data_IF_505616569133
#
_entry.id   IF_505616569133
#
_cell.length_a   1.000
_cell.length_b   1.000
_cell.length_c   1.000
_cell.angle_alpha   90.00
_cell.angle_beta   90.00
_cell.angle_gamma   90.00
#
_symmetry.space_group_name_H-M   'P 1'
#
loop_
_entity.id
_entity.type
_entity.pdbx_description
1 polymer ?
#
# COMPACT_ATOMS: atom_id res chain seq x y z
N UNK A 1 -13.17 3.09 26.38
CA UNK A 1 -14.17 1.56 25.47
C UNK A 1 -13.34 0.79 25.36
N UNK A 2 -13.55 -0.79 25.07
CA UNK A 2 -12.78 -1.92 24.92
C UNK A 2 -12.93 -2.44 24.30
N UNK A 3 -11.80 -2.13 23.10
CA UNK A 3 -11.47 -2.70 21.48
C UNK A 3 -10.61 -3.86 21.06
N UNK A 4 -11.00 -5.49 20.65
CA UNK A 4 -10.55 -6.35 20.45
C UNK A 4 -10.39 -5.75 18.67
N UNK A 5 -8.65 -6.19 18.33
CA UNK A 5 -8.13 -5.85 17.04
C UNK A 5 -7.85 -7.38 16.92
N UNK A 6 -8.32 -8.09 15.57
CA UNK A 6 -7.60 -9.41 14.96
C UNK A 6 -6.91 -9.44 13.87
N UNK A 7 -5.19 -9.26 14.13
CA UNK A 7 -4.26 -9.49 13.20
C UNK A 7 -3.51 -7.92 13.62
N UNK A 8 -2.31 -8.26 13.91
CA UNK A 8 -1.45 -7.99 14.34
C UNK A 8 -0.05 -7.36 12.87
N UNK A 9 -0.47 -7.57 11.84
CA UNK A 9 -0.10 -6.74 10.77
C UNK A 9 0.42 -5.37 10.69
N UNK A 10 1.16 -4.94 10.01
CA UNK A 10 1.06 -2.91 9.62
C UNK A 10 -0.17 -2.05 10.30
N UNK A 11 -1.40 -2.94 9.36
CA UNK A 11 -2.43 -2.00 9.79
C UNK A 11 -2.93 -2.13 11.46
N UNK A 12 -3.52 -3.63 11.51
CA UNK A 12 -3.58 -4.02 12.62
C UNK A 12 -2.81 -3.05 13.90
N UNK A 13 -1.76 -3.29 13.88
CA UNK A 13 -0.51 -2.90 14.78
C UNK A 13 -0.33 -1.22 14.51
N UNK A 14 -0.74 -0.37 13.92
CA UNK A 14 -1.02 0.53 13.58
C UNK A 14 -2.07 1.42 14.07
N UNK A 15 -3.69 0.88 13.98
CA UNK A 15 -4.79 0.67 14.48
C UNK A 15 -4.76 0.75 16.36
N UNK A 16 -3.92 -0.37 16.41
CA UNK A 16 -3.65 -0.65 18.07
C UNK A 16 -3.36 0.91 18.53
N UNK A 17 -2.15 1.29 18.07
CA UNK A 17 -0.94 2.39 18.72
C UNK A 17 -2.51 3.36 18.49
N UNK A 18 -3.21 4.16 17.77
CA UNK A 18 -3.85 4.97 17.37
C UNK A 18 -5.09 4.96 18.04
N UNK A 19 -5.70 3.96 18.15
CA UNK A 19 -6.78 3.59 19.64
C UNK A 19 -6.53 4.00 20.80
N UNK A 20 -5.40 2.94 21.22
CA UNK A 20 -4.95 3.14 22.55
C UNK A 20 -4.46 4.76 23.00
N UNK A 21 -3.59 5.39 21.62
CA UNK A 21 -3.96 7.01 21.99
C UNK A 21 -5.08 7.97 21.77
N UNK A 22 -6.07 7.26 20.99
CA UNK A 22 -7.71 8.08 21.57
C UNK A 22 -7.97 7.63 22.62
N UNK A 23 -7.41 6.39 23.91
CA UNK A 23 -7.92 6.70 25.12
C UNK A 23 -8.67 4.89 25.19
N UNK A 24 -8.56 4.19 24.88
CA UNK A 24 -9.29 2.88 24.09
C UNK A 24 -8.12 1.86 25.05
N UNK A 25 -8.87 1.17 25.81
CA UNK A 25 -8.14 -0.19 26.15
C UNK A 25 -8.27 -0.86 24.69
N UNK A 26 -7.07 -1.71 24.47
CA UNK A 26 -7.08 -2.72 23.33
C UNK A 26 -6.17 -4.16 23.73
N UNK A 27 -7.24 -4.93 23.39
CA UNK A 27 -6.66 -6.41 23.39
C UNK A 27 -6.33 -7.01 22.18
N UNK A 28 -5.34 -6.84 21.34
CA UNK A 28 -4.47 -7.43 20.13
C UNK A 28 -4.61 -8.97 19.82
N UNK A 29 -5.21 -9.18 18.97
CA UNK A 29 -5.03 -10.63 19.06
C UNK A 29 -4.15 -11.02 17.45
N UNK A 30 -3.28 -11.95 17.74
CA UNK A 30 -2.51 -12.50 16.61
C UNK A 30 -1.69 -13.74 17.10
N UNK A 31 -1.34 -14.63 16.22
CA UNK A 31 -1.00 -16.13 16.19
C UNK A 31 0.41 -16.01 15.81
N UNK A 32 0.94 -15.15 15.18
CA UNK A 32 2.51 -15.44 14.77
C UNK A 32 3.17 -14.03 16.10
N UNK A 33 4.43 -14.61 16.44
CA UNK A 33 5.25 -14.15 16.95
C UNK A 33 5.69 -12.45 16.25
N UNK A 34 6.38 -11.91 17.55
CA UNK A 34 6.55 -10.54 16.76
C UNK A 34 7.83 -10.73 15.52
N UNK A 35 8.78 -11.76 15.96
CA UNK A 35 9.98 -12.34 14.62
C UNK A 35 9.06 -12.64 13.28
N UNK A 36 8.21 -13.73 13.37
CA UNK A 36 7.55 -13.80 12.04
C UNK A 36 6.73 -12.57 11.68
N UNK A 37 6.11 -11.77 12.30
CA UNK A 37 5.81 -11.07 11.74
C UNK A 37 6.71 -9.69 11.28
N UNK A 38 8.03 -9.50 11.60
CA UNK A 38 8.84 -8.55 11.52
C UNK A 38 9.75 -9.20 10.10
N UNK A 39 10.03 -10.78 9.88
CA UNK A 39 10.60 -11.30 8.84
C UNK A 39 10.17 -11.73 7.82
N UNK A 40 9.23 -10.29 6.80
CA UNK A 40 8.73 -10.36 5.52
C UNK A 40 9.48 -10.13 4.72
N UNK A 41 9.53 -10.44 3.43
CA UNK A 41 10.43 -9.37 2.58
C UNK A 41 9.34 -8.94 1.48
N UNK A 42 9.09 -7.23 2.25
CA UNK A 42 8.24 -6.94 1.01
C UNK A 42 8.55 -5.38 1.32
N UNK A 43 8.52 -4.55 0.05
CA UNK A 43 8.89 -3.34 0.08
C UNK A 43 7.64 -2.16 0.02
N UNK A 44 7.79 -0.96 0.52
CA UNK A 44 6.20 -0.38 0.17
C UNK A 44 6.66 0.87 -0.20
N UNK A 45 5.63 1.17 -1.02
CA UNK A 45 6.01 3.13 -0.89
C UNK A 45 5.27 3.85 0.49
N UNK A 46 5.47 4.87 0.36
CA UNK A 46 4.85 5.56 1.79
C UNK A 46 4.41 7.04 1.05
N UNK A 47 3.42 7.53 1.75
CA UNK A 47 3.21 8.47 0.69
C UNK A 47 2.87 9.90 1.79
N UNK A 48 2.05 10.79 1.68
CA UNK A 48 2.36 11.79 2.47
C UNK A 48 1.13 11.57 3.71
N UNK A 49 0.61 11.18 3.17
CA UNK A 49 -0.73 10.72 4.09
C UNK A 49 -0.02 9.62 4.98
N UNK A 50 0.54 8.89 4.73
CA UNK A 50 1.11 7.88 5.68
C UNK A 50 1.83 8.21 6.64
N UNK A 51 2.77 9.10 5.54
CA UNK A 51 3.53 9.99 6.80
C UNK A 51 2.95 10.74 8.16
N UNK A 52 1.79 11.45 7.63
CA UNK A 52 0.96 12.30 8.67
C UNK A 52 0.48 11.55 9.58
N UNK A 53 -0.24 10.45 9.37
CA UNK A 53 -0.21 9.78 10.52
C UNK A 53 0.83 9.00 11.29
N UNK A 54 1.73 8.50 10.94
CA UNK A 54 3.18 8.07 11.22
C UNK A 54 3.52 9.14 12.23
N UNK A 55 3.69 10.66 12.00
CA UNK A 55 4.19 11.56 12.58
C UNK A 55 3.10 12.12 14.15
N UNK A 56 1.70 11.84 13.13
CA UNK A 56 0.64 12.39 14.64
C UNK A 56 0.57 10.67 15.61
N UNK A 57 1.54 9.59 15.21
CA UNK A 57 1.98 8.85 16.18
C UNK A 57 2.96 8.86 17.00
N UNK A 58 3.93 9.38 16.43
CA UNK A 58 5.12 9.88 16.86
C UNK A 58 5.89 9.28 16.68
N UNK A 59 5.90 8.06 15.67
CA UNK A 59 6.60 7.11 15.50
C UNK A 59 7.74 7.63 14.24
N UNK A 60 7.24 8.95 13.12
CA UNK A 60 8.28 9.08 12.13
C UNK A 60 9.61 9.52 12.28
N UNK A 61 9.45 10.11 13.24
CA UNK A 61 10.83 10.62 13.83
C UNK A 61 11.96 9.35 14.08
N UNK A 62 12.01 8.75 14.21
CA UNK A 62 12.45 6.77 14.01
C UNK A 62 12.61 6.30 13.07
N UNK A 63 11.17 6.23 12.15
CA UNK A 63 11.42 5.06 11.08
C UNK A 63 11.94 6.20 9.85
N UNK A 64 11.63 7.32 9.88
CA UNK A 64 12.29 8.20 8.79
C UNK A 64 14.25 8.07 8.45
N UNK A 65 14.44 7.09 9.02
CA UNK A 65 16.00 7.36 9.20
C UNK A 65 16.35 5.82 8.51
N UNK A 66 15.16 4.83 8.37
CA UNK A 66 15.38 3.59 7.52
C UNK A 66 14.64 4.06 6.36
N UNK A 67 14.10 5.00 5.97
CA UNK A 67 13.20 4.87 4.81
C UNK A 67 14.56 5.49 3.78
N UNK A 68 14.14 5.25 2.52
CA UNK A 68 14.78 5.89 1.34
C UNK A 68 14.00 6.86 0.62
N UNK A 69 14.23 8.05 0.46
CA UNK A 69 13.17 9.25 -0.03
C UNK A 69 13.49 9.59 -1.86
N UNK A 70 12.41 9.20 -2.11
CA UNK A 70 12.76 9.84 -4.13
C UNK A 70 12.40 11.15 -4.32
N UNK A 71 12.24 11.62 -5.28
CA UNK A 71 11.88 12.99 -5.63
C UNK A 71 11.92 12.99 -6.56
N UNK A 72 11.28 12.13 -7.51
CA UNK A 72 11.17 11.67 -8.61
C UNK A 72 10.44 10.80 -9.03
N UNK A 73 9.05 10.90 -9.48
CA UNK A 73 8.70 10.18 -9.81
C UNK A 73 8.27 9.69 -11.40
N UNK A 74 9.10 8.89 -12.05
CA UNK A 74 8.97 9.15 -13.29
C UNK A 74 7.59 7.95 -13.91
N UNK A 75 6.83 8.30 -14.52
CA UNK A 75 5.48 7.76 -14.99
C UNK A 75 5.98 7.84 -16.39
N UNK A 76 6.61 6.09 -16.82
CA UNK A 76 6.47 5.66 -18.75
C UNK A 76 5.49 4.66 -19.30
N UNK A 77 5.27 5.02 -20.07
CA UNK A 77 4.20 4.82 -21.20
C UNK A 77 5.45 4.08 -21.99
N UNK A 78 5.26 2.75 -22.08
CA UNK A 78 6.57 2.12 -23.28
C UNK A 78 5.97 2.19 -24.51
N UNK A 79 4.50 1.39 -24.94
CA UNK A 79 4.07 1.45 -25.76
C UNK A 79 3.96 2.69 -26.91
N UNK A 80 3.29 3.75 -25.60
CA UNK A 80 3.41 4.90 -26.16
C UNK A 80 4.64 6.00 -26.59
N UNK A 81 5.64 5.15 -26.26
CA UNK A 81 7.19 5.67 -25.90
C UNK A 81 6.52 7.50 -25.20
N UNK A 82 6.22 7.75 -24.20
CA UNK A 82 6.21 8.80 -23.81
C UNK A 82 6.10 8.75 -22.15
N UNK A 83 6.51 9.88 -21.57
CA UNK A 83 7.12 10.12 -20.30
C UNK A 83 6.25 11.09 -20.18
N UNK A 84 6.44 11.43 -17.90
CA UNK A 84 6.49 12.76 -17.61
C UNK A 84 6.52 12.14 -15.67
N UNK A 85 6.84 13.29 -15.49
CA UNK A 85 7.67 13.20 -13.62
C UNK A 85 7.01 14.10 -13.40
N UNK A 86 6.31 12.93 -12.04
CA UNK A 86 6.02 13.80 -10.74
C UNK A 86 7.39 14.32 -9.76
N UNK A 87 6.97 15.63 -9.53
CA UNK A 87 8.37 16.41 -8.85
C UNK A 87 7.64 16.72 -7.48
N UNK A 88 8.58 17.11 -6.75
CA UNK A 88 8.30 17.88 -5.19
C UNK A 88 8.04 18.39 -5.43
N UNK A 89 7.84 19.76 -6.31
CA UNK A 89 7.29 20.99 -6.51
C UNK A 89 5.58 20.74 -7.25
N UNK A 90 5.06 19.75 -7.42
CA UNK A 90 4.11 18.78 -7.82
C UNK A 90 2.99 18.56 -6.49
N UNK A 91 3.65 18.41 -5.27
CA UNK A 91 2.93 18.30 -3.58
C UNK A 91 2.52 19.96 -3.46
N UNK A 92 1.26 19.49 -2.38
CA UNK A 92 1.02 21.11 -1.66
C UNK A 92 2.37 21.20 -1.01
N UNK A 93 1.88 22.37 -0.60
CA UNK A 93 2.92 23.34 -0.10
C UNK A 93 3.63 22.80 1.09
N UNK A 94 2.36 22.43 2.24
CA UNK A 94 3.33 22.04 3.59
C UNK A 94 4.16 20.72 3.04
N UNK A 95 3.96 19.95 2.27
CA UNK A 95 4.48 18.91 1.70
C UNK A 95 5.60 18.93 1.06
N UNK A 96 5.70 19.75 0.44
CA UNK A 96 6.96 20.30 0.10
C UNK A 96 8.28 20.37 0.94
N UNK A 97 8.51 20.65 1.72
CA UNK A 97 9.19 20.79 2.75
C UNK A 97 10.04 19.48 3.04
N UNK A 98 9.68 18.52 2.48
CA UNK A 98 10.22 17.75 2.95
C UNK A 98 11.08 16.98 1.68
N UNK A 99 10.81 17.82 0.96
CA UNK A 99 11.76 17.43 -0.05
C UNK A 99 11.82 15.74 -0.96
N UNK A 100 10.90 15.34 -0.79
CA UNK A 100 10.35 13.81 -1.36
C UNK A 100 8.85 13.74 -1.92
N UNK A 101 8.68 13.26 -3.04
CA UNK A 101 7.44 12.72 -3.31
C UNK A 101 7.15 11.61 -2.53
N UNK A 102 7.48 10.90 -2.04
CA UNK A 102 7.35 9.75 -1.18
C UNK A 102 8.84 9.18 -0.48
N UNK A 103 8.05 8.27 -0.06
CA UNK A 103 9.64 7.10 0.95
C UNK A 103 9.83 5.78 0.58
N UNK A 104 10.61 4.95 0.28
CA UNK A 104 10.61 3.19 0.17
C UNK A 104 10.82 3.01 1.61
N UNK A 105 10.30 1.83 1.64
CA UNK A 105 10.13 1.20 3.02
C UNK A 105 10.53 -0.24 2.95
N UNK A 106 11.53 -0.79 3.56
CA UNK A 106 11.28 -2.22 3.77
C UNK A 106 10.57 -2.31 5.26
N UNK A 107 9.38 -3.46 4.76
CA UNK A 107 8.67 -3.89 5.69
C UNK A 107 8.90 -4.47 7.32
N UNK A 108 10.38 -4.92 7.08
CA UNK A 108 11.18 -5.04 8.41
C UNK A 108 11.40 -4.59 9.11
N UNK A 109 11.45 -2.48 8.99
CA UNK A 109 11.84 -0.95 9.84
C UNK A 109 10.74 -0.94 9.81
N UNK A 110 9.58 -0.61 9.15
CA UNK A 110 8.12 -0.32 9.72
C UNK A 110 7.96 -1.43 11.11
N UNK A 111 7.76 -2.71 10.82
CA UNK A 111 7.45 -3.50 11.55
C UNK A 111 8.62 -3.22 12.68
N UNK A 112 9.56 -3.49 12.78
CA UNK A 112 9.83 -3.20 14.38
C UNK A 112 9.67 -1.56 14.59
N UNK A 113 10.02 -0.86 14.18
CA UNK A 113 9.34 0.56 14.46
C UNK A 113 8.05 0.78 15.26
N UNK A 114 7.24 -0.05 14.82
CA UNK A 114 5.76 -0.06 15.44
C UNK A 114 5.39 -0.89 16.48
N UNK A 115 5.92 -2.28 16.36
CA UNK A 115 6.60 -2.90 17.59
C UNK A 115 6.85 -2.90 18.80
N UNK A 116 8.30 -1.85 18.70
CA UNK A 116 8.89 -0.91 19.93
C UNK A 116 7.91 0.20 20.52
N UNK A 117 6.66 0.53 19.57
CA UNK A 117 5.94 1.39 19.59
C UNK A 117 4.74 0.81 20.64
N UNK A 118 4.37 -0.05 20.51
CA UNK A 118 3.13 -0.84 20.99
C UNK A 118 3.62 -1.45 21.96
N UNK A 119 5.26 -1.92 22.76
CA UNK A 119 5.72 -2.17 24.24
C UNK A 119 5.78 -1.62 24.96
N UNK A 120 5.73 0.06 24.63
CA UNK A 120 5.29 1.20 25.26
C UNK A 120 4.08 1.55 26.06
N UNK A 121 3.55 1.03 25.63
CA UNK A 121 1.62 1.13 25.55
C UNK A 121 1.18 0.49 26.81
N UNK A 122 0.99 0.90 27.83
CA UNK A 122 0.31 -0.13 28.81
C UNK A 122 -1.57 -0.44 28.65
N UNK A 123 -1.96 0.50 28.05
CA UNK A 123 -2.98 0.05 27.04
C UNK A 123 -3.64 -0.71 25.98
N UNK A 124 -2.29 -1.36 25.23
CA UNK A 124 -2.84 -2.25 24.51
C UNK A 124 -2.12 -3.91 25.44
N UNK A 125 -3.02 -5.03 25.25
CA UNK A 125 -2.57 -6.24 26.16
C UNK A 125 -2.45 -7.34 24.56
N UNK A 126 -1.32 -7.87 24.33
CA UNK A 126 -1.26 -8.90 23.46
C UNK A 126 -1.38 -9.70 23.39
N UNK A 127 -2.65 -10.82 22.46
CA UNK A 127 -2.66 -12.16 23.19
C UNK A 127 -2.54 -12.81 22.00
N UNK A 128 -1.68 -13.92 22.30
CA UNK A 128 -1.21 -14.74 21.29
C UNK A 128 -2.14 -15.73 21.04
N UNK A 129 -3.14 -15.77 19.87
CA UNK A 129 -4.10 -16.75 19.82
C UNK A 129 -4.36 -16.01 18.24
N UNK A 130 -4.90 -17.30 17.50
CA UNK A 130 -6.25 -17.10 16.39
C UNK A 130 -7.15 -17.28 16.74
N UNK A 131 -7.69 -17.01 17.68
CA UNK A 131 -9.16 -17.57 18.42
C UNK A 131 -9.99 -15.90 17.96
N UNK A 132 -11.05 -16.46 16.85
CA UNK A 132 -11.85 -14.50 17.28
C UNK A 132 -12.21 -14.56 18.18
N UNK A 133 -12.10 -13.19 19.39
CA UNK A 133 -12.84 -12.93 20.42
C UNK A 133 -14.22 -12.92 20.57
N UNK A 134 -14.94 -13.18 22.02
CA UNK A 134 -16.23 -13.08 22.08
C UNK A 134 -16.40 -11.85 22.06
N UNK A 135 -17.60 -11.48 21.36
CA UNK A 135 -18.27 -9.79 20.57
C UNK A 135 -19.27 -9.36 22.32
N UNK A 136 -19.25 -10.09 23.08
CA UNK A 136 -20.32 -9.59 24.38
C UNK A 136 -18.51 -8.80 24.99
N UNK A 137 -17.35 -9.03 25.09
CA UNK A 137 -16.72 -8.44 25.74
C UNK A 137 -16.07 -7.47 25.44
N UNK A 138 -16.17 -6.77 24.21
CA UNK A 138 -15.60 -5.58 23.53
C UNK A 138 -17.11 -4.68 23.03
N UNK A 139 -16.52 -3.19 22.91
CA UNK A 139 -17.78 -2.34 22.49
C UNK A 139 -17.38 -2.58 20.87
N UNK A 140 -16.62 -2.71 20.40
CA UNK A 140 -16.18 -2.70 19.13
C UNK A 140 -15.26 -3.86 18.72
N UNK A 141 -15.04 -4.50 17.40
CA UNK A 141 -13.85 -5.60 17.12
C UNK A 141 -13.81 -4.53 15.56
N UNK A 142 -12.17 -4.98 15.47
CA UNK A 142 -11.67 -4.30 14.26
C UNK A 142 -11.16 -5.52 13.80
N UNK A 143 -11.42 -6.14 12.83
CA UNK A 143 -10.72 -6.99 11.75
C UNK A 143 -9.45 -6.46 11.05
N UNK A 144 -8.46 -6.87 11.11
CA UNK A 144 -7.20 -6.38 10.44
C UNK A 144 -6.20 -7.74 10.24
N UNK A 145 -7.05 -8.87 10.16
CA UNK A 145 -6.61 -10.21 9.68
C UNK A 145 -6.10 -10.35 8.43
N UNK A 146 -5.68 -9.23 7.37
CA UNK A 146 -5.58 -9.40 5.77
C UNK A 146 -6.45 -10.03 4.90
N UNK A 147 -5.98 -10.24 3.57
CA UNK A 147 -6.72 -10.36 2.69
C UNK A 147 -7.52 -11.95 2.73
N UNK A 148 -6.74 -12.60 3.67
CA UNK A 148 -7.02 -13.92 3.79
C UNK A 148 -7.74 -13.95 5.09
N UNK A 149 -8.63 -13.32 5.45
CA UNK A 149 -9.15 -13.02 6.96
C UNK A 149 -10.60 -14.44 7.06
N UNK A 150 -10.10 -14.72 8.39
CA UNK A 150 -10.79 -16.03 8.70
C UNK A 150 -11.94 -14.94 9.63
N UNK A 151 -11.92 -13.76 9.75
CA UNK A 151 -13.15 -12.79 10.38
C UNK A 151 -13.90 -12.97 9.18
N UNK A 152 -13.74 -12.84 8.08
CA UNK A 152 -14.55 -12.04 7.06
C UNK A 152 -15.28 -13.77 6.54
N UNK A 153 -14.46 -14.60 6.63
CA UNK A 153 -15.04 -15.99 5.86
C UNK A 153 -15.84 -15.80 7.01
N UNK A 154 -16.08 -16.22 8.45
CA UNK A 154 -17.04 -16.54 9.67
C UNK A 154 -18.61 -15.78 9.60
N UNK A 155 -18.34 -14.37 9.23
CA UNK A 155 -19.38 -13.84 8.93
C UNK A 155 -19.88 -13.55 7.47
N UNK A 156 -19.28 -14.18 7.02
CA UNK A 156 -19.83 -14.58 5.31
C UNK A 156 -19.79 -13.25 4.53
N UNK A 157 -18.98 -12.47 4.98
CA UNK A 157 -19.13 -10.55 4.55
C UNK A 157 -19.52 -10.69 3.25
N UNK A 158 -20.36 -10.41 2.58
CA UNK A 158 -20.31 -10.16 0.65
C UNK A 158 -19.55 -9.09 0.21
N UNK A 159 -18.51 -9.53 0.01
CA UNK A 159 -17.56 -8.95 -1.28
C UNK A 159 -17.67 -9.11 -3.10
N UNK A 160 -17.21 -7.85 -3.56
CA UNK A 160 -16.59 -8.30 -4.89
C UNK A 160 -15.65 -8.70 -5.16
N UNK A 161 -15.20 -9.73 -6.04
CA UNK A 161 -13.83 -10.24 -6.08
C UNK A 161 -13.76 -10.86 -7.19
N UNK A 162 -12.37 -10.40 -8.16
CA UNK A 162 -11.82 -10.76 -9.21
C UNK A 162 -10.32 -11.10 -9.39
N UNK A 163 -10.10 -12.50 -10.08
CA UNK A 163 -8.41 -12.38 -10.07
C UNK A 163 -8.32 -11.30 -11.72
N UNK A 164 -6.90 -11.10 -11.41
CA UNK A 164 -6.38 -10.49 -13.18
C UNK A 164 -6.01 -11.44 -14.00
N UNK A 165 -5.91 -12.72 -13.18
CA UNK A 165 -5.15 -13.70 -13.85
C UNK A 165 -3.26 -13.42 -14.21
N UNK A 166 -2.87 -12.36 -13.33
CA UNK A 166 -1.09 -11.72 -13.40
C UNK A 166 -0.66 -12.16 -12.15
N UNK A 167 0.16 -12.21 -12.36
CA UNK A 167 1.28 -12.51 -10.90
C UNK A 167 2.16 -11.15 -10.63
N UNK A 168 2.59 -10.70 -9.74
CA UNK A 168 3.83 -10.00 -9.56
C UNK A 168 4.84 -10.67 -8.85
N UNK A 169 6.03 -10.52 -9.81
CA UNK A 169 7.34 -10.85 -9.35
C UNK A 169 8.04 -9.68 -8.60
N UNK A 170 8.96 -10.06 -7.90
CA UNK A 170 9.58 -9.44 -6.69
C UNK A 170 10.81 -9.33 -6.66
N UNK A 171 11.97 -8.74 -7.17
CA UNK A 171 13.54 -8.73 -6.19
C UNK A 171 14.03 -7.42 -6.22
N UNK A 172 15.14 -7.85 -5.14
CA UNK A 172 16.41 -6.88 -5.10
C UNK A 172 17.48 -6.85 -6.48
N UNK A 173 17.70 -5.91 -6.79
CA UNK A 173 18.96 -5.58 -8.01
C UNK A 173 19.65 -4.45 -7.77
N UNK A 174 20.77 -5.02 -8.20
CA UNK A 174 21.59 -3.85 -8.25
C UNK A 174 21.46 -3.32 -9.71
N UNK A 175 21.27 -1.90 -9.86
CA UNK A 175 21.54 -0.88 -11.21
C UNK A 175 21.85 -0.26 -11.43
N UNK A 176 22.69 -0.23 -12.66
CA UNK A 176 23.51 0.97 -13.13
C UNK A 176 22.36 2.01 -13.95
N UNK A 177 23.16 3.52 -14.32
CA UNK A 177 22.19 4.62 -15.22
C UNK A 177 21.14 4.96 -14.37
N UNK A 178 21.08 4.68 -13.54
CA UNK A 178 19.69 5.11 -12.70
C UNK A 178 20.38 5.65 -11.27
N UNK A 179 19.74 7.36 -11.01
CA UNK A 179 19.65 7.84 -9.46
C UNK A 179 18.98 7.92 -8.42
N UNK A 180 19.97 6.99 -7.53
CA UNK A 180 19.26 6.57 -6.22
C UNK A 180 17.49 7.56 -5.87
N UNK A 181 17.51 8.46 -5.81
CA UNK A 181 16.70 9.39 -5.56
C UNK A 181 15.29 9.35 -6.49
N UNK A 182 15.51 8.45 -7.60
CA UNK A 182 14.26 8.17 -8.57
C UNK A 182 13.54 6.84 -8.59
N UNK A 183 12.45 6.81 -8.74
CA UNK A 183 11.66 5.93 -8.65
C UNK A 183 10.83 5.83 -10.21
N UNK A 184 10.55 4.84 -10.68
CA UNK A 184 9.17 4.71 -11.94
C UNK A 184 8.54 3.93 -11.60
N UNK A 185 7.56 4.32 -12.75
CA UNK A 185 6.04 3.30 -12.68
C UNK A 185 6.06 3.38 -14.23
N UNK A 186 6.19 1.91 -14.92
CA UNK A 186 6.31 1.82 -16.06
C UNK A 186 5.21 1.02 -16.28
N UNK A 187 3.91 1.69 -17.46
CA UNK A 187 3.37 0.74 -17.69
C UNK A 187 3.49 -0.04 -19.53
N UNK A 188 3.42 -1.05 -19.11
CA UNK A 188 3.72 -1.89 -20.79
C UNK A 188 1.90 -2.77 -20.98
N UNK A 189 2.15 -3.34 -22.13
CA UNK A 189 1.30 -4.56 -22.81
C UNK A 189 1.27 -5.55 -21.75
N UNK A 190 1.93 -5.85 -21.13
CA UNK A 190 2.13 -7.06 -19.68
C UNK A 190 1.79 -6.77 -18.75
N UNK A 191 1.83 -6.01 -18.59
CA UNK A 191 1.53 -5.25 -16.78
C UNK A 191 1.95 -3.99 -16.49
N UNK A 192 1.94 -3.12 -15.37
CA UNK A 192 2.84 -2.34 -14.45
C UNK A 192 3.98 -3.22 -14.11
N UNK A 193 5.19 -2.16 -14.23
CA UNK A 193 6.59 -2.55 -13.87
C UNK A 193 7.13 -1.29 -12.75
N UNK A 194 7.65 -1.34 -11.53
CA UNK A 194 7.85 -0.65 -10.78
C UNK A 194 9.21 -0.59 -10.39
N UNK A 195 10.10 0.74 -10.37
CA UNK A 195 11.47 0.28 -9.85
C UNK A 195 11.57 1.08 -9.10
N UNK A 196 11.92 0.76 -7.80
CA UNK A 196 11.95 1.79 -6.37
C UNK A 196 13.15 1.50 -5.57
N UNK A 197 13.66 2.66 -5.42
CA UNK A 197 15.53 2.81 -4.69
C UNK A 197 15.04 2.53 -3.42
N UNK A 198 16.24 1.46 -3.02
CA UNK A 198 16.01 1.20 -1.87
C UNK A 198 17.78 1.61 -1.13
N UNK A 199 18.27 2.39 -1.82
CA UNK A 199 19.70 3.44 -1.62
C UNK A 199 20.98 2.96 -2.05
N UNK A 200 21.88 3.83 -2.42
CA UNK A 200 22.87 3.53 -3.51
C UNK A 200 22.07 3.09 -4.72
N UNK A 201 22.85 2.14 -5.16
CA UNK A 201 22.59 1.22 -6.40
C UNK A 201 21.66 0.62 -6.15
N UNK A 202 21.03 0.08 -4.89
CA UNK A 202 20.25 -1.09 -4.77
C UNK A 202 18.68 -0.68 -5.14
N UNK A 203 17.70 -1.67 -6.11
CA UNK A 203 16.85 -0.74 -6.17
C UNK A 203 15.93 -2.29 -5.91
N UNK A 204 14.51 -2.17 -5.58
CA UNK A 204 13.31 -3.27 -5.75
C UNK A 204 12.95 -2.88 -7.07
N UNK A 205 12.88 -3.97 -7.99
CA UNK A 205 11.88 -4.04 -9.00
C UNK A 205 10.39 -4.75 -9.30
N UNK A 206 9.25 -4.57 -9.44
CA UNK A 206 8.27 -5.29 -9.20
C UNK A 206 7.63 -5.43 -10.28
N UNK A 207 6.92 -6.60 -11.25
CA UNK A 207 6.72 -6.98 -12.33
C UNK A 207 5.58 -7.27 -12.32
N UNK A 208 4.56 -6.86 -12.60
CA UNK A 208 3.21 -7.63 -12.98
C UNK A 208 3.20 -7.94 -14.29
N UNK A 209 2.85 -9.16 -14.66
CA UNK A 209 2.64 -9.90 -15.75
C UNK A 209 1.62 -11.19 -15.98
N UNK A 210 1.51 -11.92 -16.43
CA UNK A 210 0.38 -12.97 -17.10
C UNK A 210 0.80 -14.10 -16.04
N UNK A 211 -0.07 -14.69 -15.26
CA UNK A 211 0.31 -16.09 -14.90
C UNK A 211 1.42 -16.98 -15.29
N UNK A 212 1.19 -17.03 -16.61
CA UNK A 212 1.83 -17.92 -17.83
C UNK A 212 3.37 -17.20 -17.57
N UNK A 213 3.67 -16.06 -18.25
CA UNK A 213 4.91 -15.17 -18.36
C UNK A 213 5.41 -15.36 -17.10
N UNK A 214 5.02 -15.19 -15.83
CA UNK A 214 5.23 -14.94 -14.63
C UNK A 214 5.67 -16.19 -14.30
N UNK A 215 5.25 -17.74 -14.32
CA UNK A 215 5.92 -18.57 -13.95
C UNK A 215 6.99 -19.24 -14.56
N UNK A 216 7.10 -18.71 -16.10
CA UNK A 216 8.32 -19.01 -17.20
C UNK A 216 9.74 -17.75 -16.63
N UNK A 217 9.33 -16.70 -16.19
CA UNK A 217 10.24 -15.59 -15.56
C UNK A 217 10.82 -16.27 -14.42
N UNK A 218 10.10 -16.86 -13.75
CA UNK A 218 10.50 -17.28 -11.83
C UNK A 218 11.65 -18.54 -11.86
N UNK A 219 11.09 -19.22 -13.21
CA UNK A 219 11.90 -20.47 -13.53
C UNK A 219 13.34 -19.80 -14.11
N UNK A 220 13.63 -18.77 -14.70
CA UNK A 220 15.12 -18.36 -15.83
C UNK A 220 16.29 -18.45 -14.32
N UNK A 221 17.40 -18.67 -14.78
CA UNK A 221 18.72 -18.26 -14.22
C UNK A 221 18.71 -16.85 -13.89
N UNK A 222 19.92 -16.71 -12.94
CA UNK A 222 19.89 -15.27 -12.65
C UNK A 222 20.09 -14.38 -13.72
N UNK A 223 21.00 -15.04 -14.32
CA UNK A 223 21.53 -13.97 -15.81
C UNK A 223 20.48 -14.31 -16.85
N UNK A 224 19.64 -14.96 -17.12
CA UNK A 224 18.48 -14.92 -17.83
C UNK A 224 17.26 -14.30 -17.45
N UNK A 225 17.20 -13.68 -16.02
CA UNK A 225 16.82 -13.00 -15.59
C UNK A 225 16.92 -11.32 -15.90
N UNK A 226 18.27 -11.41 -15.62
CA UNK A 226 18.98 -9.89 -15.61
C UNK A 226 18.78 -9.29 -17.50
N UNK A 227 18.85 -10.38 -18.38
CA UNK A 227 18.86 -10.02 -19.47
C UNK A 227 17.30 -9.77 -20.01
N UNK A 228 16.23 -10.82 -19.51
CA UNK A 228 14.64 -9.89 -18.99
C UNK A 228 14.46 -8.64 -18.68
N UNK A 229 15.27 -8.40 -17.36
CA UNK A 229 15.20 -7.13 -16.80
C UNK A 229 15.42 -6.15 -17.66
N UNK A 230 16.62 -6.20 -18.65
CA UNK A 230 17.46 -5.30 -19.91
C UNK A 230 16.35 -4.42 -20.50
N UNK A 231 15.72 -5.52 -20.89
CA UNK A 231 14.48 -5.48 -22.10
C UNK A 231 13.22 -4.29 -21.95
N UNK A 232 12.71 -4.51 -20.63
CA UNK A 232 11.76 -4.03 -19.93
C UNK A 232 11.96 -2.45 -19.28
N UNK A 233 13.68 -2.26 -18.84
CA UNK A 233 14.05 -1.45 -18.10
C UNK A 233 14.19 0.33 -18.92
N UNK A 234 14.26 1.44 -18.58
CA UNK A 234 14.19 2.65 -19.81
C UNK A 234 15.98 2.02 -20.10
N UNK A 235 15.64 3.00 -21.89
CA UNK A 235 17.58 3.28 -22.12
C UNK A 235 17.94 3.65 -20.94
N UNK A 236 19.40 2.71 -21.07
CA UNK A 236 20.33 4.08 -19.94
C UNK A 236 20.48 3.35 -18.64
N UNK A 237 19.45 2.10 -18.09
CA UNK A 237 19.64 1.84 -16.80
C UNK A 237 19.63 0.23 -16.92
N UNK A 238 20.71 -0.22 -16.73
CA UNK A 238 21.46 -1.66 -16.85
C UNK A 238 20.97 -2.39 -15.79
N UNK A 239 20.42 -4.04 -15.51
CA UNK A 239 20.60 -4.66 -14.63
C UNK A 239 22.01 -5.15 -14.42
N UNK A 240 22.83 -5.02 -13.05
CA UNK A 240 23.96 -5.58 -12.60
C UNK A 240 23.70 -7.10 -12.01
N UNK A 241 23.29 -7.14 -11.02
CA UNK A 241 23.33 -8.09 -10.33
C UNK A 241 22.16 -8.21 -9.20
N UNK A 242 21.53 -9.46 -9.46
CA UNK A 242 20.30 -10.08 -8.25
C UNK A 242 20.89 -10.66 -6.97
N UNK A 243 20.44 -9.70 -5.70
CA UNK A 243 20.72 -9.96 -4.57
C UNK A 243 20.09 -11.08 -3.70
N UNK A 244 18.78 -10.95 -4.01
CA UNK A 244 17.98 -12.24 -3.61
C UNK A 244 17.27 -12.59 -4.21
N UNK A 245 16.80 -14.11 -4.26
CA UNK A 245 16.08 -14.94 -5.16
C UNK A 245 14.69 -14.21 -5.16
N UNK A 246 14.45 -13.80 -6.39
CA UNK A 246 12.99 -13.38 -6.86
C UNK A 246 11.73 -13.86 -6.28
N UNK A 247 10.81 -13.46 -5.60
CA UNK A 247 9.35 -13.91 -5.10
C UNK A 247 8.21 -13.59 -5.91
N UNK A 248 7.33 -14.23 -6.00
CA UNK A 248 6.20 -14.09 -6.66
C UNK A 248 5.01 -14.11 -5.75
N UNK A 249 3.91 -13.37 -6.03
CA UNK A 249 2.20 -13.36 -5.38
C UNK A 249 1.07 -13.14 -6.49
N UNK A 250 0.13 -13.36 -6.34
CA UNK A 250 -0.86 -13.12 -7.74
C UNK A 250 -1.50 -12.42 -7.13
N UNK A 251 -2.42 -11.65 -7.95
CA UNK A 251 -2.95 -10.19 -7.88
C UNK A 251 -4.19 -10.67 -8.20
N UNK A 252 -5.47 -10.32 -7.05
CA UNK A 252 -6.63 -10.44 -6.85
C UNK A 252 -6.70 -9.25 -6.45
N UNK A 253 -8.40 -8.90 -6.90
CA UNK A 253 -9.05 -7.55 -6.30
C UNK A 253 -10.26 -8.15 -5.25
N UNK A 254 -9.98 -7.42 -4.50
CA UNK A 254 -11.18 -7.76 -3.02
C UNK A 254 -11.65 -6.11 -2.47
N UNK A 255 -13.23 -6.40 -2.74
CA UNK A 255 -14.11 -4.64 -2.28
C UNK A 255 -14.84 -5.52 -1.48
N UNK A 256 -15.06 -5.43 -0.44
CA UNK A 256 -16.69 -5.55 0.49
C UNK A 256 -18.01 -4.32 0.41
N UNK A 257 -19.02 -5.00 -0.09
CA UNK A 257 -19.91 -3.81 0.45
C UNK A 257 -20.06 -2.95 0.96
N UNK A 258 -20.09 -3.49 2.50
CA UNK A 258 -19.53 -2.49 3.58
C UNK A 258 -19.08 -2.84 4.08
N UNK A 259 -17.79 -1.63 4.88
CA UNK A 259 -16.27 -1.74 6.05
C UNK A 259 -17.00 -2.37 7.13
N UNK A 260 -18.15 -2.56 7.77
CA UNK A 260 -18.70 -3.36 9.01
C UNK A 260 -19.82 -4.69 8.90
N UNK A 261 -19.86 -5.19 9.43
CA UNK A 261 -21.08 -6.55 10.44
C UNK A 261 -21.62 -6.48 11.62
N UNK A 262 -22.10 -5.92 12.61
CA UNK A 262 -22.62 -5.41 13.46
C UNK A 262 -21.37 -4.59 14.12
N UNK A 263 -20.71 -5.35 15.27
CA UNK A 263 -19.87 -4.46 16.05
C UNK A 263 -18.38 -4.58 15.13
N UNK A 264 -18.36 -5.60 14.09
CA UNK A 264 -16.91 -5.58 13.62
C UNK A 264 -17.15 -4.60 12.52
N UNK A 265 -15.47 -3.93 12.51
CA UNK A 265 -15.60 -2.95 11.52
C UNK A 265 -13.84 -4.03 11.17
N UNK A 266 -14.26 -4.02 9.38
CA UNK A 266 -12.76 -4.68 8.45
C UNK A 266 -12.30 -3.19 8.23
N UNK A 267 -10.85 -3.50 8.08
CA UNK A 267 -10.17 -2.46 8.07
C UNK A 267 -8.87 -2.67 7.14
N UNK A 268 -8.09 -2.12 6.00
CA UNK A 268 -7.24 -2.70 5.36
C UNK A 268 -7.60 -3.85 4.43
N UNK A 269 -6.71 -4.80 4.49
CA UNK A 269 -7.12 -5.70 3.34
C UNK A 269 -8.09 -7.07 3.82
N UNK A 270 -8.55 -6.65 4.72
CA UNK A 270 -9.21 -7.35 5.10
C UNK A 270 -11.28 -6.53 4.23
N UNK A 271 -10.73 -5.09 4.29
CA UNK A 271 -11.76 -4.77 3.92
C UNK A 271 -11.87 -4.46 2.11
N UNK A 272 -10.68 -4.37 1.47
CA UNK A 272 -10.23 -4.05 0.41
C UNK A 272 -8.82 -4.04 0.32
N UNK A 273 -8.59 -5.28 -1.26
CA UNK A 273 -7.54 -5.56 -1.45
C UNK A 273 -7.23 -4.98 -3.24
N UNK A 274 -6.52 -4.30 -3.30
CA UNK A 274 -6.62 -3.78 -4.77
C UNK A 274 -4.95 -3.80 -5.53
N UNK A 275 -5.00 -3.60 -6.87
CA UNK A 275 -4.06 -3.87 -7.91
C UNK A 275 -2.61 -2.86 -7.26
N UNK A 276 -1.17 -4.00 -7.28
CA UNK A 276 -0.43 -2.72 -6.44
C UNK A 276 0.33 -1.81 -7.43
N UNK A 277 -0.04 -1.22 -8.39
CA UNK A 277 0.27 -0.47 -9.22
C UNK A 277 0.26 0.84 -8.46
N UNK A 278 0.90 1.83 -8.69
CA UNK A 278 1.57 3.04 -7.62
C UNK A 278 1.43 2.95 -6.17
N UNK A 279 1.70 1.62 -5.77
CA UNK A 279 2.21 1.56 -4.26
C UNK A 279 0.91 1.96 -3.11
N UNK A 280 -0.03 1.46 -3.60
CA UNK A 280 -1.22 2.61 -2.87
C UNK A 280 -2.10 1.43 -1.66
N UNK A 281 -1.31 0.00 -1.94
CA UNK A 281 -2.05 -0.75 -0.82
C UNK A 281 -1.76 -0.36 0.69
N UNK A 282 -0.35 -0.39 1.00
CA UNK A 282 -0.27 0.17 2.28
C UNK A 282 -1.10 1.45 2.68
N UNK A 283 -0.88 2.13 1.87
CA UNK A 283 -1.22 4.13 2.28
C UNK A 283 -2.76 4.14 2.39
N UNK A 284 -3.69 3.21 1.55
CA UNK A 284 -5.32 3.15 1.63
C UNK A 284 -5.48 2.87 2.62
N UNK A 285 -4.60 1.38 3.82
CA UNK A 285 -5.24 0.53 4.95
C UNK A 285 -4.66 1.83 5.90
N UNK A 286 -3.76 2.39 5.87
CA UNK A 286 -3.67 3.65 6.74
C UNK A 286 -4.20 4.72 6.74
N UNK A 287 -4.59 4.76 5.71
CA UNK A 287 -6.11 5.86 5.61
C UNK A 287 -6.77 5.41 6.42
N UNK A 288 -7.38 4.37 6.52
CA UNK A 288 -8.29 3.89 7.28
C UNK A 288 -8.17 3.78 8.45
N UNK A 289 -7.21 3.24 9.03
CA UNK A 289 -6.53 3.62 10.51
C UNK A 289 -6.95 5.00 10.65
N UNK A 290 -6.48 6.05 10.20
CA UNK A 290 -6.74 7.46 10.65
C UNK A 290 -7.97 8.08 10.40
N UNK A 291 -8.90 7.76 10.03
CA UNK A 291 -10.24 7.35 9.54
C UNK A 291 -11.28 7.26 10.73
N UNK A 292 -10.80 5.77 11.02
CA UNK A 292 -11.01 5.22 12.43
C UNK A 292 -10.96 5.90 13.53
N UNK A 293 -9.48 6.25 13.83
CA UNK A 293 -9.40 6.44 15.09
C UNK A 293 -9.29 8.29 15.34
N UNK A 294 -9.97 8.79 13.99
CA UNK A 294 -10.49 10.56 14.09
C UNK A 294 -12.10 10.09 14.48
N UNK A 295 -12.64 9.13 14.08
CA UNK A 295 -14.04 8.84 14.85
C UNK A 295 -14.00 9.13 15.95
N UNK A 296 -12.95 8.33 16.62
CA UNK A 296 -13.12 8.21 18.41
C UNK A 296 -12.67 9.56 18.68
N UNK A 297 -12.03 10.65 18.61
CA UNK A 297 -12.08 11.72 18.66
C UNK A 297 -13.35 12.66 18.86
N UNK A 298 -14.55 12.38 18.09
CA UNK A 298 -15.84 12.90 17.94
C UNK A 298 -15.90 12.76 19.51
N UNK A 299 -16.78 14.18 20.28
CA UNK A 299 -17.47 13.76 21.47
C UNK A 299 -18.74 13.08 21.42
N UNK A 300 -19.50 13.13 20.31
CA UNK A 300 -20.61 12.70 20.20
C UNK A 300 -21.07 11.14 19.72
N UNK A 301 -19.96 11.06 19.14
CA UNK A 301 -19.75 9.19 18.89
C UNK A 301 -19.30 8.80 20.13
N UNK A 302 -18.37 9.05 21.38
CA UNK A 302 -17.69 8.70 22.27
C UNK A 302 -19.28 8.35 23.04
N UNK A 303 -20.10 8.76 23.26
CA UNK A 303 -21.44 8.19 23.73
C UNK A 303 -22.40 7.14 22.84
N UNK A 304 -22.21 7.38 21.64
CA UNK A 304 -23.07 6.67 20.31
C UNK A 304 -22.16 5.69 19.96
N UNK A 305 -20.99 5.29 20.03
CA UNK A 305 -19.98 4.05 19.32
C UNK A 305 -20.63 3.07 18.47
N UNK A 306 -22.01 3.01 18.83
CA UNK A 306 -23.04 1.91 17.78
C UNK A 306 -22.73 2.83 16.01
N UNK A 307 -22.29 3.52 15.87
CA UNK A 307 -22.56 4.52 15.25
C UNK A 307 -21.10 4.62 14.22
N UNK A 308 -20.37 3.96 15.32
CA UNK A 308 -19.24 4.85 14.06
C UNK A 308 -18.92 3.26 13.17
N UNK A 309 -19.31 1.99 13.23
CA UNK A 309 -19.06 1.57 11.99
C UNK A 309 -19.75 2.06 10.93
N UNK A 310 -20.90 2.39 11.05
CA UNK A 310 -21.38 2.94 10.27
C UNK A 310 -21.09 4.16 9.26
N UNK A 311 -20.64 5.01 9.72
CA UNK A 311 -20.30 6.18 9.43
C UNK A 311 -18.59 6.17 9.08
N UNK A 312 -17.77 5.38 9.53
CA UNK A 312 -16.59 4.69 8.82
C UNK A 312 -16.96 4.02 7.60
N UNK A 313 -17.68 3.24 7.58
CA UNK A 313 -17.87 2.69 6.23
C UNK A 313 -18.18 4.04 5.39
N UNK A 314 -19.04 4.58 5.33
CA UNK A 314 -19.70 5.80 4.51
C UNK A 314 -18.85 6.52 4.11
N UNK A 315 -17.67 7.12 5.47
CA UNK A 315 -16.37 7.59 4.95
C UNK A 315 -15.15 6.99 4.21
N UNK A 316 -15.24 6.00 4.49
CA UNK A 316 -14.18 5.06 3.41
C UNK A 316 -14.43 4.65 1.87
N UNK A 317 -15.77 4.69 1.89
CA UNK A 317 -16.44 4.31 0.53
C UNK A 317 -15.54 4.91 -0.64
N UNK A 318 -15.70 6.20 -0.31
CA UNK A 318 -15.39 6.67 -1.75
C UNK A 318 -14.01 7.16 -1.62
N UNK A 319 -12.98 7.05 -0.94
CA UNK A 319 -11.47 6.83 -0.92
C UNK A 319 -11.16 5.61 -1.79
N UNK A 320 -11.64 4.73 -1.00
CA UNK A 320 -11.51 3.19 -1.49
C UNK A 320 -12.14 2.82 -3.23
N UNK A 321 -13.03 3.31 -3.03
CA UNK A 321 -13.58 2.86 -4.50
C UNK A 321 -12.77 3.65 -5.21
N UNK A 322 -12.38 5.33 -5.42
CA UNK A 322 -11.84 6.04 -6.20
C UNK A 322 -10.41 5.36 -6.55
N UNK A 323 -9.49 5.10 -5.51
CA UNK A 323 -8.66 4.25 -5.69
C UNK A 323 -8.68 3.40 -6.68
N UNK A 324 -9.35 1.85 -5.85
CA UNK A 324 -9.82 1.14 -6.76
C UNK A 324 -10.27 1.47 -8.15
N UNK A 325 -11.02 1.85 -8.60
CA UNK A 325 -11.08 2.19 -9.84
C UNK A 325 -9.71 3.09 -10.70
N UNK A 326 -9.39 3.61 -9.97
CA UNK A 326 -8.15 4.01 -10.86
C UNK A 326 -7.03 3.04 -11.18
N UNK A 327 -6.38 2.59 -10.15
CA UNK A 327 -5.50 1.41 -10.25
C UNK A 327 -6.04 0.10 -11.41
N UNK A 328 -7.08 -0.06 -11.04
CA UNK A 328 -8.27 -1.06 -11.95
C UNK A 328 -7.91 -0.29 -13.18
N UNK A 329 -8.21 0.56 -13.69
CA UNK A 329 -8.48 1.67 -15.06
C UNK A 329 -6.97 1.54 -15.69
N UNK A 330 -5.40 2.05 -14.86
CA UNK A 330 -4.31 2.00 -15.16
C UNK A 330 -4.07 0.92 -15.70
N UNK A 331 -4.37 -0.74 -14.96
CA UNK A 331 -3.65 -1.76 -15.23
C UNK A 331 -4.28 -2.58 -16.99
N UNK A 332 -5.79 -2.12 -16.97
CA UNK A 332 -6.64 -2.66 -17.78
C UNK A 332 -6.30 -1.65 -19.46
N UNK A 333 -6.17 -0.35 -18.93
CA UNK A 333 -5.36 0.47 -20.07
C UNK A 333 -4.12 0.12 -21.02
N UNK A 334 -3.18 0.24 -19.56
CA UNK A 334 -2.08 -0.13 -20.19
C UNK A 334 -1.97 -1.73 -20.67
N UNK A 335 -2.88 -2.98 -20.70
CA UNK A 335 -2.48 -3.99 -21.07
C UNK A 335 -3.39 -3.88 -22.67
N UNK A 336 -4.24 -3.17 -22.39
CA UNK A 336 -5.09 -3.14 -24.01
C UNK A 336 -4.45 -2.46 -25.03
N UNK A 337 -4.14 -3.69 -26.18
CA UNK A 337 -3.91 -3.35 -27.30
C UNK A 337 -4.68 -2.71 -28.28
N UNK A 338 -6.47 -2.29 -27.71
CA UNK A 338 -7.04 -2.25 -28.67
C UNK A 338 -6.59 -0.15 -28.97
N UNK A 339 -6.92 -0.25 -30.20
CA UNK A 339 -6.32 1.16 -30.75
C UNK A 339 -7.15 2.15 -30.27
N UNK A 340 -8.72 2.06 -29.81
CA UNK A 340 -9.27 2.85 -29.32
C UNK A 340 -9.00 3.74 -28.15
N UNK A 341 -8.12 2.71 -27.55
CA UNK A 341 -7.33 3.37 -26.66
C UNK A 341 -6.47 4.09 -26.28
N UNK A 342 -5.61 4.44 -27.49
CA UNK A 342 -4.51 4.86 -27.57
C UNK A 342 -4.44 6.22 -27.40
N UNK A 343 -5.33 6.61 -28.33
CA UNK A 343 -5.90 8.07 -28.16
C UNK A 343 -5.80 8.70 -26.83
N UNK A 344 -7.06 8.60 -26.30
CA UNK A 344 -6.79 8.95 -24.43
C UNK A 344 -5.90 8.59 -23.45
N UNK A 345 -4.85 7.62 -24.22
CA UNK A 345 -4.06 7.68 -23.23
C UNK A 345 -2.49 8.24 -23.46
N UNK A 346 -2.85 8.81 -24.94
CA UNK A 346 -1.99 9.78 -25.53
C UNK A 346 -2.01 11.17 -25.02
N UNK A 347 -3.65 11.41 -24.46
CA UNK A 347 -4.08 12.83 -24.46
C UNK A 347 -3.43 13.00 -22.86
N UNK A 348 -3.61 11.60 -22.26
CA UNK A 348 -3.69 11.76 -20.33
C UNK A 348 -2.27 12.18 -20.61
N UNK A 349 -1.08 11.43 -21.17
CA UNK A 349 0.39 11.92 -20.84
C UNK A 349 0.75 13.56 -21.66
N UNK A 350 -0.09 13.33 -22.31
CA UNK A 350 0.28 14.56 -23.20
C UNK A 350 -0.29 15.73 -21.87
N UNK A 351 -0.94 15.78 -21.49
CA UNK A 351 -1.77 16.94 -20.41
C UNK A 351 -0.94 16.91 -19.45
N UNK A 352 -0.65 15.73 -18.60
CA UNK A 352 0.26 15.65 -17.60
C UNK A 352 1.33 16.36 -17.89
N UNK A 353 1.93 16.17 -19.13
CA UNK A 353 3.48 16.57 -19.44
C UNK A 353 3.71 18.07 -19.36
N UNK A 354 2.32 18.67 -20.23
CA UNK A 354 2.32 20.08 -20.31
C UNK A 354 1.53 20.65 -18.71
N UNK A 355 0.73 20.12 -18.31
CA UNK A 355 0.09 20.65 -16.98
C UNK A 355 0.54 20.44 -15.78
N UNK A 356 1.11 21.57 -15.21
CA UNK A 356 1.70 21.23 -13.95
C UNK A 356 0.42 21.61 -12.46
N UNK A 357 -0.74 22.48 -13.34
CA UNK A 357 -2.16 22.40 -12.31
C UNK A 357 -2.29 20.92 -12.09
N UNK A 358 -2.14 20.04 -13.38
CA UNK A 358 -2.77 18.72 -13.26
C UNK A 358 -2.17 17.64 -12.79
N UNK A 359 -0.74 17.59 -12.82
CA UNK A 359 0.22 17.11 -12.28
C UNK A 359 0.17 17.23 -10.66
N UNK A 360 -0.09 18.51 -10.22
CA UNK A 360 -0.24 18.74 -8.76
C UNK A 360 -1.46 18.08 -8.19
N UNK A 361 -2.98 18.15 -8.82
CA UNK A 361 -3.97 17.78 -8.34
C UNK A 361 -4.15 16.06 -8.55
N UNK A 362 -3.10 15.34 -9.16
CA UNK A 362 -3.33 13.97 -9.61
C UNK A 362 -2.40 13.39 -8.37
N UNK A 363 -1.45 14.11 -8.25
CA UNK A 363 -0.24 13.62 -7.49
C UNK A 363 -0.84 13.91 -5.61
N UNK A 364 -1.70 14.75 -6.06
CA UNK A 364 -2.28 15.07 -4.25
C UNK A 364 -3.23 14.17 -3.91
N UNK A 365 -3.92 13.71 -4.70
CA UNK A 365 -5.33 12.99 -5.24
C UNK A 365 -4.49 11.27 -4.39
N UNK A 366 -3.30 11.08 -4.83
CA UNK A 366 -2.56 9.70 -4.75
C UNK A 366 -1.80 9.83 -3.52
N UNK A 367 -1.33 11.04 -3.13
CA UNK A 367 -0.11 10.80 -1.40
C UNK A 367 -1.10 11.56 -0.61
N UNK A 368 -2.44 11.99 -0.47
CA UNK A 368 -2.96 12.78 0.50
C UNK A 368 -4.40 11.91 0.44
N UNK A 369 -4.95 11.28 -0.60
CA UNK A 369 -6.08 10.87 -0.54
C UNK A 369 -7.85 11.89 -1.26
N UNK A 370 -8.62 11.31 -1.22
CA UNK A 370 -9.68 12.57 -1.30
C UNK A 370 -10.28 12.69 -0.07
#
# INVERSE_FOLDING_TARGET
MNIAIIGSGLTGSLAAISLAKAGCRVDLYERLSDEELVNRDRTYAITHSSRKILEKLGIWSNLSKDLVPFQYLNVIDYELNKKFVFLTNDLPIPDQKYSAVGWIAEHKFIMLSILSFISNLENINKIPTSVIPNTNNYDLIVAADGSSSNTKKKLKTPSFHFKYDQMCITAKVLLRGVKSNEAFEILNSEGPFAVLPLGGDLFQVICSQSILKGTYNMNLSKSLFLDYLSTILPYGIEPDTIIDAPESFPIDFCLNYLFFSGKYIYLGETAHKIHPVGGQGLNLCWRDVDCLSNLFSIPLLKNNHSLIPLIYSISRSIDVLSISILTDSLVRYSRSNISIFYLPRFLVFFILKNSSLLRKYILNLMTNGF
#
